data_IF_033734497956
#
_entry.id   IF_033734497956
#
_cell.length_a   1.000
_cell.length_b   1.000
_cell.length_c   1.000
_cell.angle_alpha   90.00
_cell.angle_beta   90.00
_cell.angle_gamma   90.00
#
_symmetry.space_group_name_H-M   'P 1'
#
loop_
_entity.id
_entity.type
_entity.pdbx_description
1 polymer ?
#
# COMPACT_ATOMS: atom_id res chain seq x y z
N UNK A 1 27.42 -6.97 12.35
CA UNK A 1 27.13 -5.82 12.11
C UNK A 1 25.76 -5.87 11.61
N UNK A 2 24.75 -5.94 12.52
CA UNK A 2 23.30 -6.18 12.01
C UNK A 2 23.14 -5.44 10.96
N UNK A 3 22.45 -5.94 9.54
CA UNK A 3 22.09 -4.92 8.76
C UNK A 3 20.18 -4.80 8.62
N UNK A 4 19.75 -4.45 9.72
CA UNK A 4 18.31 -4.05 10.13
C UNK A 4 17.90 -2.23 9.41
N UNK A 5 18.88 -1.43 9.45
CA UNK A 5 18.79 -0.41 8.60
C UNK A 5 20.03 0.56 7.76
N UNK A 6 19.91 0.85 7.02
CA UNK A 6 21.08 1.11 6.06
C UNK A 6 20.64 2.83 5.54
N UNK A 7 21.49 3.06 6.49
CA UNK A 7 21.47 4.53 6.58
C UNK A 7 22.07 5.02 5.38
N UNK A 8 21.40 6.35 5.22
CA UNK A 8 22.62 6.95 3.82
C UNK A 8 23.59 7.65 4.76
N UNK A 9 24.30 7.94 3.99
CA UNK A 9 25.83 8.62 4.32
C UNK A 9 26.55 9.78 3.56
N UNK A 10 26.23 11.11 4.58
CA UNK A 10 26.75 12.27 3.72
C UNK A 10 28.07 11.87 3.30
N UNK A 11 29.18 12.63 2.20
CA UNK A 11 30.05 12.68 2.18
C UNK A 11 31.03 13.04 3.64
N UNK A 12 30.56 13.63 4.55
CA UNK A 12 31.75 13.28 5.38
C UNK A 12 31.55 12.42 6.67
N UNK A 13 31.31 11.75 6.28
CA UNK A 13 30.46 10.49 7.21
C UNK A 13 29.94 10.11 8.23
N UNK A 14 28.60 11.41 8.27
CA UNK A 14 27.80 11.43 9.43
C UNK A 14 26.42 10.41 8.93
N UNK A 15 25.99 9.50 9.31
CA UNK A 15 24.46 8.76 9.11
C UNK A 15 23.43 10.18 9.00
N UNK A 16 22.72 10.05 8.19
CA UNK A 16 21.68 10.80 8.37
C UNK A 16 20.33 9.63 8.31
N UNK A 17 19.72 9.74 9.60
CA UNK A 17 18.37 8.78 9.42
C UNK A 17 17.30 9.97 8.98
N UNK A 18 16.14 9.63 8.06
CA UNK A 18 15.02 9.72 7.58
C UNK A 18 14.27 9.58 8.89
N UNK A 19 13.17 10.52 9.13
CA UNK A 19 11.80 10.12 10.16
C UNK A 19 11.61 9.18 9.61
N UNK A 20 11.55 8.47 8.92
CA UNK A 20 10.63 6.99 8.44
C UNK A 20 11.99 5.68 9.46
N UNK A 21 13.17 6.31 9.38
CA UNK A 21 14.35 5.54 9.84
C UNK A 21 14.38 5.51 11.59
N UNK A 22 13.91 6.76 11.98
CA UNK A 22 13.81 7.54 13.52
C UNK A 22 12.93 6.41 14.06
N UNK A 23 11.63 6.33 13.13
CA UNK A 23 10.52 5.24 13.60
C UNK A 23 10.49 3.68 13.93
N UNK A 24 11.09 3.60 12.32
CA UNK A 24 11.77 2.25 12.16
C UNK A 24 12.66 1.78 13.79
N UNK A 25 13.82 2.35 14.22
CA UNK A 25 14.64 2.36 14.92
C UNK A 25 13.69 2.37 16.55
N UNK A 26 12.76 3.48 16.88
CA UNK A 26 11.54 3.57 17.90
C UNK A 26 11.23 2.31 17.82
N UNK A 27 10.45 1.47 16.88
CA UNK A 27 9.86 0.07 16.82
C UNK A 27 10.93 -1.20 17.30
N UNK A 28 12.11 -1.01 16.34
CA UNK A 28 13.24 -2.09 16.59
C UNK A 28 13.16 -2.06 18.32
N UNK A 29 13.45 -1.15 19.13
CA UNK A 29 13.72 -0.37 19.76
C UNK A 29 13.02 -1.22 21.35
N UNK A 30 11.45 -0.94 20.80
CA UNK A 30 10.41 -1.30 21.53
C UNK A 30 10.44 -3.22 20.97
N UNK A 31 10.40 -3.67 20.26
CA UNK A 31 9.99 -4.67 19.94
C UNK A 31 11.02 -5.90 20.40
N UNK A 32 12.56 -5.28 20.94
CA UNK A 32 13.61 -6.08 21.77
C UNK A 32 13.21 -5.97 22.79
N UNK A 33 12.63 -4.83 23.69
CA UNK A 33 12.24 -4.94 25.02
C UNK A 33 11.14 -5.49 25.39
N UNK A 34 9.97 -5.86 24.23
CA UNK A 34 9.46 -6.74 24.66
C UNK A 34 10.01 -8.42 24.35
N UNK A 35 11.39 -8.97 24.02
CA UNK A 35 11.63 -9.91 24.23
C UNK A 35 11.77 -10.85 22.91
N UNK A 36 11.34 -10.09 21.74
CA UNK A 36 11.48 -10.20 20.42
C UNK A 36 13.11 -10.42 20.04
N UNK A 37 13.28 -11.52 19.87
CA UNK A 37 14.74 -11.69 19.09
C UNK A 37 14.81 -10.87 17.20
N UNK A 38 16.62 -10.66 17.23
CA UNK A 38 16.35 -9.70 16.24
C UNK A 38 16.11 -10.33 14.90
N UNK A 39 16.19 -11.56 14.54
CA UNK A 39 14.98 -12.40 13.43
C UNK A 39 13.83 -11.99 12.94
N UNK A 40 12.98 -11.85 14.46
CA UNK A 40 11.34 -12.04 15.05
C UNK A 40 11.00 -10.31 14.10
N UNK A 41 11.78 -9.39 14.78
CA UNK A 41 12.21 -8.15 14.48
C UNK A 41 12.05 -8.18 13.07
N UNK A 42 13.48 -8.44 12.20
CA UNK A 42 13.39 -8.46 11.14
C UNK A 42 12.23 -9.11 10.09
N UNK A 43 11.65 -10.39 10.47
CA UNK A 43 10.44 -10.46 9.57
C UNK A 43 8.93 -10.03 10.16
N UNK A 44 8.82 -9.09 11.37
CA UNK A 44 7.91 -8.33 11.46
C UNK A 44 8.04 -6.73 10.20
N UNK A 45 9.11 -6.11 10.50
CA UNK A 45 9.42 -5.17 9.30
C UNK A 45 9.10 -5.59 8.17
N UNK A 46 9.97 -6.94 7.85
CA UNK A 46 9.51 -7.25 6.33
C UNK A 46 8.08 -6.94 5.62
N UNK A 47 7.15 -7.96 6.98
CA UNK A 47 6.15 -7.94 7.25
C UNK A 47 5.29 -6.39 6.90
N UNK A 48 5.41 -5.65 7.38
CA UNK A 48 4.89 -4.72 7.65
C UNK A 48 5.38 -3.89 6.50
N UNK A 49 6.39 -3.61 5.54
CA UNK A 49 6.40 -3.28 4.44
C UNK A 49 5.70 -3.95 3.17
N UNK A 50 5.44 -5.06 3.65
CA UNK A 50 4.98 -6.15 2.49
C UNK A 50 3.70 -5.70 2.78
N UNK A 51 2.76 -6.00 3.90
CA UNK A 51 1.76 -4.92 3.89
C UNK A 51 1.13 -3.26 3.73
N UNK A 52 1.94 -2.77 3.67
CA UNK A 52 1.94 -1.16 3.18
C UNK A 52 2.17 -1.60 1.76
N UNK A 53 2.91 -2.19 1.05
CA UNK A 53 2.60 -2.17 -0.51
C UNK A 53 1.87 -3.06 -0.97
N UNK A 54 0.82 -3.67 -0.21
CA UNK A 54 -0.07 -4.30 -1.02
C UNK A 54 -1.24 -3.36 -0.70
N UNK A 55 -1.52 -2.50 -0.02
CA UNK A 55 -2.16 -1.86 0.67
C UNK A 55 -2.32 -0.78 -0.54
N UNK A 56 -1.01 -0.09 -0.76
CA UNK A 56 -0.69 0.78 -1.80
C UNK A 56 -1.30 0.25 -3.86
N UNK A 57 -0.85 -1.18 -3.49
CA UNK A 57 -1.54 -1.92 -4.84
C UNK A 57 -3.21 -1.78 -4.49
N UNK A 58 -3.91 -2.10 -2.96
CA UNK A 58 -5.28 -2.50 -3.58
C UNK A 58 -5.99 -1.48 -3.79
N UNK A 59 -5.55 -0.20 -3.18
CA UNK A 59 -5.95 1.60 -3.37
C UNK A 59 -5.60 1.82 -5.15
N UNK A 60 -4.43 1.54 -5.67
CA UNK A 60 -4.29 1.81 -7.03
C UNK A 60 -5.37 1.23 -7.68
N UNK A 61 -5.65 -0.38 -7.62
CA UNK A 61 -6.68 -0.97 -8.14
C UNK A 61 -8.00 -0.68 -8.07
N UNK A 62 -8.28 0.14 -6.84
CA UNK A 62 -9.83 0.37 -6.34
C UNK A 62 -10.01 1.16 -7.21
N UNK A 63 -8.90 2.79 -7.28
CA UNK A 63 -9.25 3.67 -8.45
C UNK A 63 -9.17 3.40 -9.46
N UNK A 64 -8.43 2.16 -10.35
CA UNK A 64 -8.74 1.98 -11.68
C UNK A 64 -10.19 1.66 -11.65
N UNK A 65 -10.61 0.93 -10.86
CA UNK A 65 -12.22 0.02 -11.04
C UNK A 65 -13.42 1.11 -10.84
N UNK A 66 -13.07 2.29 -10.01
CA UNK A 66 -13.51 3.62 -9.96
C UNK A 66 -14.04 4.26 -11.66
N UNK A 67 -12.72 4.34 -12.35
CA UNK A 67 -12.47 4.93 -13.29
C UNK A 67 -13.17 4.24 -13.98
N UNK A 68 -13.06 3.08 -14.80
CA UNK A 68 -13.39 2.04 -15.32
C UNK A 68 -15.29 2.10 -15.05
N UNK A 69 -15.53 2.01 -14.01
CA UNK A 69 -17.23 2.07 -13.52
C UNK A 69 -18.29 3.74 -13.97
N UNK A 70 -16.58 4.61 -13.72
CA UNK A 70 -17.48 5.74 -14.16
C UNK A 70 -17.90 6.08 -15.78
N UNK A 71 -16.29 5.33 -16.65
CA UNK A 71 -16.78 4.99 -18.42
C UNK A 71 -18.01 4.40 -18.56
N UNK A 72 -17.81 3.13 -17.72
CA UNK A 72 -18.75 2.39 -18.36
C UNK A 72 -20.45 3.34 -17.89
N UNK A 73 -20.56 3.44 -17.00
CA UNK A 73 -21.90 4.77 -16.98
C UNK A 73 -22.29 5.28 -17.67
N UNK A 74 -21.21 6.38 -17.83
CA UNK A 74 -21.33 7.21 -19.17
C UNK A 74 -21.42 6.70 -20.63
N UNK A 75 -20.97 5.86 -20.78
CA UNK A 75 -21.12 4.83 -22.34
C UNK A 75 -22.64 4.26 -22.33
N UNK A 76 -23.00 3.67 -20.99
CA UNK A 76 -24.33 3.20 -20.92
C UNK A 76 -25.56 5.00 -21.24
N UNK A 77 -25.24 6.45 -20.23
CA UNK A 77 -25.66 7.33 -20.41
C UNK A 77 -26.12 7.82 -21.72
N UNK A 78 -24.97 7.46 -22.83
CA UNK A 78 -25.21 7.98 -24.18
C UNK A 78 -26.04 7.09 -25.33
N UNK A 79 -25.90 5.85 -24.80
CA UNK A 79 -27.42 4.91 -25.55
C UNK A 79 -28.41 5.53 -25.88
N UNK A 80 -29.37 5.37 -27.23
CA UNK A 80 -30.39 6.14 -27.20
C UNK A 80 -31.56 5.36 -25.98
N UNK A 81 -32.23 6.08 -25.66
CA UNK A 81 -33.60 5.33 -24.65
C UNK A 81 -34.37 4.05 -24.97
N UNK A 82 -34.30 3.83 -26.20
CA UNK A 82 -34.84 2.99 -27.04
C UNK A 82 -34.44 1.63 -26.31
N UNK A 83 -33.19 1.34 -26.04
CA UNK A 83 -32.20 0.15 -25.57
C UNK A 83 -32.05 0.12 -23.84
N UNK A 84 -32.33 0.81 -23.71
CA UNK A 84 -32.46 0.99 -21.67
C UNK A 84 -32.97 0.03 -21.16
N UNK A 85 -34.74 -0.31 -21.63
CA UNK A 85 -35.21 -1.56 -20.93
C UNK A 85 -34.67 -2.71 -21.06
N UNK A 86 -33.60 -2.57 -21.93
CA UNK A 86 -33.08 -4.34 -22.61
C UNK A 86 -32.07 -4.55 -21.84
N UNK A 87 -31.59 -3.47 -21.70
CA UNK A 87 -30.37 -3.60 -20.80
C UNK A 87 -30.90 -4.00 -18.97
N UNK A 88 -31.27 -3.14 -18.77
CA UNK A 88 -31.79 -3.31 -17.30
C UNK A 88 -32.44 -4.66 -16.77
N UNK A 89 -32.96 -5.46 -17.45
CA UNK A 89 -33.81 -6.71 -17.35
C UNK A 89 -32.30 -7.78 -17.49
N UNK A 90 -31.07 -7.44 -18.05
CA UNK A 90 -29.87 -8.23 -17.97
C UNK A 90 -29.05 -7.93 -16.94
N UNK A 91 -29.00 -7.11 -15.80
CA UNK A 91 -28.20 -6.34 -15.25
C UNK A 91 -28.90 -6.81 -13.36
N UNK A 92 -30.18 -6.90 -13.47
CA UNK A 92 -31.22 -7.16 -12.41
C UNK A 92 -31.09 -8.68 -11.66
N UNK A 93 -30.73 -9.71 -12.23
CA UNK A 93 -30.92 -10.96 -11.53
C UNK A 93 -29.48 -12.17 -10.72
#
# INVERSE_FOLDING_TARGET
>A
RRGLLTPYRTPGGTRRYSEQDLERLRAIQALTQAGINLEGVKRILQLEGAVERLQDQLDAIKDQLADARAEANESLSSLPDILRPTIQDLLGG
#
